data_IF_050628902014
#
_entry.id   IF_050628902014
#
_cell.length_a   1.000
_cell.length_b   1.000
_cell.length_c   1.000
_cell.angle_alpha   90.00
_cell.angle_beta   90.00
_cell.angle_gamma   90.00
#
_symmetry.space_group_name_H-M   'P 1'
#
loop_
_entity.id
_entity.type
_entity.pdbx_description
1 polymer ?
#
# COMPACT_ATOMS: atom_id res chain seq x y z
N UNK A 1 87.44 15.97 -51.13
CA UNK A 1 87.35 16.24 -49.65
C UNK A 1 85.91 16.42 -49.75
N UNK A 2 85.28 15.42 -49.23
CA UNK A 2 83.89 15.54 -48.38
C UNK A 2 82.45 16.24 -49.04
N UNK A 3 81.78 14.90 -50.03
CA UNK A 3 80.53 15.42 -50.16
C UNK A 3 79.78 14.48 -49.17
N UNK A 4 78.89 14.75 -48.39
CA UNK A 4 78.53 14.09 -47.09
C UNK A 4 76.74 15.08 -46.92
N UNK A 5 75.92 14.23 -46.91
CA UNK A 5 74.91 13.90 -46.07
C UNK A 5 73.85 14.89 -45.92
N UNK A 6 73.15 15.23 -46.72
CA UNK A 6 71.77 15.76 -46.68
C UNK A 6 70.38 15.05 -47.61
N UNK A 7 70.22 13.20 -46.37
CA UNK A 7 69.00 12.60 -47.05
C UNK A 7 68.28 11.96 -45.76
N UNK A 8 69.02 11.91 -44.55
CA UNK A 8 68.43 11.44 -43.53
C UNK A 8 66.71 12.31 -42.75
N UNK A 9 67.07 13.01 -42.86
CA UNK A 9 65.70 13.97 -42.07
C UNK A 9 64.41 13.75 -42.70
N UNK A 10 64.12 12.57 -43.54
CA UNK A 10 62.63 13.23 -44.16
C UNK A 10 62.18 12.00 -43.42
N UNK A 11 62.79 10.66 -43.21
CA UNK A 11 62.15 9.72 -42.22
C UNK A 11 61.33 10.01 -40.69
N UNK A 12 62.12 10.58 -40.10
CA UNK A 12 61.90 11.49 -38.26
C UNK A 12 60.88 11.67 -38.22
N UNK A 13 60.87 13.06 -39.28
CA UNK A 13 59.81 13.70 -39.54
C UNK A 13 58.45 13.56 -39.95
N UNK A 14 58.47 12.59 -40.66
CA UNK A 14 57.16 11.57 -40.66
C UNK A 14 56.62 10.37 -40.01
N UNK A 15 58.04 9.75 -39.00
CA UNK A 15 57.58 8.87 -38.14
C UNK A 15 56.80 9.68 -36.86
N UNK A 16 57.17 10.85 -36.53
CA UNK A 16 56.30 12.39 -35.81
C UNK A 16 55.00 12.43 -35.81
N UNK A 17 54.87 12.48 -37.56
CA UNK A 17 53.38 13.21 -37.77
C UNK A 17 52.43 12.33 -37.73
N UNK A 18 53.24 10.84 -38.32
CA UNK A 18 51.83 9.41 -37.64
C UNK A 18 51.59 9.38 -36.33
N UNK A 19 52.68 9.72 -35.10
CA UNK A 19 52.33 9.61 -33.91
C UNK A 19 51.37 10.33 -33.57
N UNK A 20 51.72 11.83 -34.14
CA UNK A 20 50.86 12.90 -33.68
C UNK A 20 49.47 12.65 -34.32
N UNK A 21 49.35 12.68 -35.54
CA UNK A 21 47.78 12.08 -36.39
C UNK A 21 47.20 10.63 -35.36
N UNK A 22 47.81 9.99 -35.09
CA UNK A 22 47.73 8.75 -34.21
C UNK A 22 47.07 9.30 -32.78
N UNK A 23 47.68 9.79 -32.01
CA UNK A 23 47.34 10.46 -31.14
C UNK A 23 46.07 11.26 -30.98
N UNK A 24 45.74 12.19 -31.96
CA UNK A 24 44.86 12.87 -32.16
C UNK A 24 43.36 12.18 -32.13
N UNK A 25 43.67 11.01 -33.43
CA UNK A 25 42.70 10.51 -33.60
C UNK A 25 42.01 9.53 -32.39
N UNK A 26 43.05 8.96 -31.65
CA UNK A 26 42.43 7.82 -30.66
C UNK A 26 41.75 9.10 -29.27
N UNK A 27 42.24 10.35 -29.40
CA UNK A 27 41.12 11.41 -28.18
C UNK A 27 40.28 11.83 -29.08
N UNK A 28 39.92 11.43 -30.06
CA UNK A 28 38.28 11.81 -30.92
C UNK A 28 37.74 10.75 -30.51
N UNK A 29 38.33 9.34 -30.36
CA UNK A 29 37.40 8.29 -30.20
C UNK A 29 37.28 8.35 -28.77
N UNK A 30 37.97 8.35 -27.61
CA UNK A 30 38.45 8.71 -26.66
C UNK A 30 37.06 10.10 -25.98
N UNK A 31 36.58 10.76 -26.43
CA UNK A 31 35.65 11.86 -26.69
C UNK A 31 34.25 11.62 -26.86
N UNK A 32 34.51 10.52 -28.16
CA UNK A 32 33.26 9.95 -28.89
C UNK A 32 32.39 8.75 -27.43
N UNK A 33 33.44 8.18 -27.25
CA UNK A 33 32.86 6.78 -25.97
C UNK A 33 32.51 7.59 -24.89
N UNK A 34 33.24 8.90 -24.22
CA UNK A 34 32.72 9.15 -23.09
C UNK A 34 31.51 10.31 -23.44
N UNK A 35 31.04 10.93 -24.51
CA UNK A 35 29.61 11.16 -24.64
C UNK A 35 28.55 10.35 -24.81
N UNK A 36 28.68 9.10 -25.26
CA UNK A 36 28.29 7.66 -25.04
C UNK A 36 28.18 7.64 -24.23
N UNK A 37 28.75 7.17 -23.21
CA UNK A 37 29.13 6.75 -21.76
C UNK A 37 28.43 7.65 -21.05
N UNK A 38 27.65 9.06 -21.16
CA UNK A 38 27.56 9.95 -20.45
C UNK A 38 25.53 10.28 -20.67
N UNK A 39 25.34 9.94 -22.13
CA UNK A 39 24.29 10.03 -22.26
C UNK A 39 23.77 8.33 -21.73
N UNK A 40 23.79 7.56 -22.30
CA UNK A 40 23.76 6.23 -21.65
C UNK A 40 23.15 6.35 -19.93
N UNK A 41 24.35 6.67 -19.14
CA UNK A 41 23.93 6.85 -18.03
C UNK A 41 22.56 7.87 -17.52
N UNK A 42 22.92 8.77 -18.36
CA UNK A 42 21.36 9.95 -17.99
C UNK A 42 20.55 8.70 -18.30
N UNK A 43 20.42 8.01 -19.60
CA UNK A 43 18.80 7.49 -19.44
C UNK A 43 18.37 6.27 -18.33
N UNK A 44 19.40 5.75 -17.54
CA UNK A 44 19.54 5.08 -16.51
C UNK A 44 18.77 6.09 -15.43
N UNK A 45 18.92 6.98 -15.47
CA UNK A 45 18.65 7.92 -14.26
C UNK A 45 17.48 7.90 -14.15
N UNK A 46 17.02 8.39 -15.47
CA UNK A 46 15.23 9.07 -15.62
C UNK A 46 14.60 7.50 -16.00
N UNK A 47 14.90 6.43 -15.77
CA UNK A 47 13.68 5.15 -15.53
C UNK A 47 14.09 4.82 -14.24
N UNK A 48 13.52 6.09 -13.43
CA UNK A 48 13.86 5.42 -11.60
C UNK A 48 12.77 4.26 -11.61
N UNK A 49 13.33 3.85 -10.48
CA UNK A 49 12.31 2.73 -9.94
C UNK A 49 11.02 2.53 -9.85
N UNK A 50 10.08 1.83 -10.25
CA UNK A 50 8.80 1.56 -9.67
C UNK A 50 8.81 0.89 -8.88
N UNK A 51 8.30 1.77 -7.65
CA UNK A 51 7.63 1.33 -6.43
C UNK A 51 6.70 0.70 -6.07
N UNK A 52 6.50 -0.31 -7.20
CA UNK A 52 5.18 -1.22 -6.98
C UNK A 52 4.55 -2.14 -6.01
N UNK A 53 5.67 -2.50 -4.89
CA UNK A 53 5.20 -2.68 -3.98
C UNK A 53 4.56 -2.19 -2.96
N UNK A 54 4.61 -1.00 -2.68
CA UNK A 54 3.82 -0.37 -1.85
C UNK A 54 2.40 0.07 -2.45
N UNK A 55 2.21 0.25 -3.57
CA UNK A 55 0.86 0.51 -4.30
C UNK A 55 0.17 -0.90 -4.14
N UNK A 56 0.78 -2.15 -3.80
CA UNK A 56 0.14 -3.53 -4.24
C UNK A 56 -0.09 -3.88 -3.03
N UNK A 57 -0.10 -3.46 -1.55
CA UNK A 57 0.71 -3.48 -0.65
C UNK A 57 -1.37 -2.35 0.17
N UNK A 58 -1.29 -0.97 -0.16
CA UNK A 58 -2.07 -0.50 0.53
C UNK A 58 -3.49 -0.71 -0.36
N UNK A 59 -3.71 -1.02 -1.66
CA UNK A 59 -4.62 -2.07 -2.34
C UNK A 59 -5.39 -2.84 -2.02
N UNK A 60 -4.54 -4.12 -1.36
CA UNK A 60 -5.13 -4.72 -0.54
C UNK A 60 -5.51 -4.64 0.76
N UNK A 61 -5.66 -3.29 1.45
CA UNK A 61 -5.93 -2.30 2.72
C UNK A 61 -7.08 -1.94 2.40
N UNK A 62 -7.08 -1.13 1.00
CA UNK A 62 -8.40 -0.15 0.86
C UNK A 62 -9.19 -1.35 0.02
N UNK A 63 -9.78 -2.04 -1.00
CA UNK A 63 -10.00 -3.09 -1.84
C UNK A 63 -11.12 -3.27 -0.88
N UNK A 64 -11.22 -3.99 0.02
CA UNK A 64 -12.16 -4.78 1.06
C UNK A 64 -12.96 -3.80 1.93
N UNK A 65 -12.87 -2.50 1.94
CA UNK A 65 -12.75 -1.27 2.64
C UNK A 65 -14.33 -0.59 2.03
N UNK A 66 -14.45 -0.44 0.98
CA UNK A 66 -14.61 0.05 -0.21
C UNK A 66 -16.01 0.44 0.17
N UNK A 67 -16.61 -0.90 0.33
CA UNK A 67 -18.32 -1.17 0.78
C UNK A 67 -18.77 0.31 1.53
N UNK A 68 -18.27 0.49 2.59
CA UNK A 68 -18.14 1.16 4.01
C UNK A 68 -18.86 2.49 3.37
N UNK A 69 -18.33 2.89 2.55
CA UNK A 69 -18.47 4.65 2.01
C UNK A 69 -20.36 4.65 1.77
N UNK A 70 -20.23 3.22 1.62
CA UNK A 70 -22.43 3.82 0.85
C UNK A 70 -23.02 2.93 1.82
N UNK A 71 -22.56 2.24 3.08
CA UNK A 71 -23.33 1.50 4.06
C UNK A 71 -23.94 1.76 4.89
N UNK A 72 -25.20 1.24 5.01
CA UNK A 72 -26.00 1.80 6.00
C UNK A 72 -25.75 0.91 7.14
N UNK A 73 -25.37 1.33 8.39
CA UNK A 73 -25.58 0.57 9.93
C UNK A 73 -26.58 0.26 10.37
N UNK A 74 -27.50 0.67 10.49
CA UNK A 74 -28.67 0.50 11.22
C UNK A 74 -29.55 -0.60 10.42
N UNK A 75 -29.27 -0.37 8.69
CA UNK A 75 -30.13 -1.47 7.83
C UNK A 75 -29.27 -2.56 8.33
N UNK A 76 -28.15 -2.69 8.46
CA UNK A 76 -27.53 -4.29 8.23
C UNK A 76 -27.53 -4.40 9.72
N UNK A 77 -27.83 -4.31 10.70
CA UNK A 77 -27.66 -4.55 11.85
C UNK A 77 -29.24 -5.17 11.94
N UNK A 78 -30.09 -4.40 11.38
CA UNK A 78 -32.11 -5.19 11.42
C UNK A 78 -31.72 -6.25 10.36
N UNK A 79 -31.03 -6.21 8.99
CA UNK A 79 -31.36 -7.09 8.18
C UNK A 79 -29.93 -8.40 9.03
N UNK A 80 -29.04 -8.15 10.22
CA UNK A 80 -28.24 -9.41 11.04
C UNK A 80 -29.66 -9.54 11.52
N UNK A 81 -29.82 -9.41 12.23
CA UNK A 81 -30.82 -9.76 13.31
C UNK A 81 -32.15 -10.75 12.85
N UNK A 82 -32.29 -10.29 11.29
CA UNK A 82 -33.56 -10.99 10.86
C UNK A 82 -32.91 -12.24 10.22
N UNK A 83 -31.55 -12.37 9.82
CA UNK A 83 -30.84 -13.23 9.20
C UNK A 83 -30.17 -14.34 10.80
N UNK A 84 -30.69 -14.33 11.80
CA UNK A 84 -30.01 -14.28 13.20
C UNK A 84 -28.11 -14.60 13.02
N UNK A 85 -28.18 -13.59 12.50
CA UNK A 85 -25.99 -13.02 12.66
C UNK A 85 -26.34 -11.69 14.08
N UNK A 86 -26.13 -12.95 15.07
CA UNK A 86 -25.66 -11.41 16.15
C UNK A 86 -24.10 -11.23 16.38
N UNK A 87 -23.38 -11.40 15.56
CA UNK A 87 -22.18 -11.35 15.54
C UNK A 87 -21.72 -9.49 15.25
N UNK A 88 -21.03 -9.07 16.34
CA UNK A 88 -20.49 -7.84 16.57
C UNK A 88 -19.29 -7.07 15.37
N UNK A 89 -19.23 -6.33 15.06
CA UNK A 89 -18.78 -5.76 14.65
C UNK A 89 -17.11 -5.43 15.32
N UNK A 90 -16.06 -5.75 15.00
CA UNK A 90 -14.63 -5.43 15.31
C UNK A 90 -13.70 -4.63 14.29
N UNK A 91 -12.70 -3.80 14.86
CA UNK A 91 -11.41 -3.40 14.15
C UNK A 91 -10.54 -3.67 14.54
N UNK A 92 -9.45 -3.88 13.69
CA UNK A 92 -8.05 -4.26 14.65
C UNK A 92 -7.32 -3.04 14.68
N UNK A 93 -6.63 -2.96 15.42
CA UNK A 93 -5.79 -1.86 16.01
C UNK A 93 -4.52 -2.40 16.75
N UNK A 94 -3.89 -1.93 17.61
CA UNK A 94 -3.13 -2.51 18.55
C UNK A 94 -3.33 -3.28 19.50
N UNK A 95 -4.89 -3.31 19.64
CA UNK A 95 -6.07 -4.23 20.20
C UNK A 95 -7.26 -4.65 19.42
N UNK A 96 -7.63 -6.00 19.32
CA UNK A 96 -9.39 -5.76 19.04
C UNK A 96 -10.36 -5.07 19.69
N UNK A 97 -10.73 -4.22 18.73
CA UNK A 97 -12.19 -3.26 19.65
C UNK A 97 -13.35 -3.41 19.08
N UNK A 98 -14.35 -2.80 19.58
CA UNK A 98 -15.75 -3.29 19.86
C UNK A 98 -16.74 -1.90 19.69
N UNK A 99 -16.46 -0.68 18.87
CA UNK A 99 -16.89 0.76 19.24
C UNK A 99 -18.22 0.12 19.07
N UNK A 100 -18.65 1.31 20.09
CA UNK A 100 -20.01 1.64 20.75
C UNK A 100 -20.59 0.55 21.89
N UNK A 101 -19.92 -0.77 22.09
CA UNK A 101 -19.88 -1.72 22.83
C UNK A 101 -19.40 -1.27 24.16
N UNK A 102 -20.06 -1.53 25.16
CA UNK A 102 -19.23 -1.17 26.96
C UNK A 102 -18.51 -2.49 26.75
N UNK A 103 -17.16 -2.22 27.84
CA UNK A 103 -16.19 -2.94 28.01
C UNK A 103 -16.72 -4.77 28.72
N UNK A 104 -17.88 -4.44 29.45
CA UNK A 104 -18.80 -5.70 29.78
C UNK A 104 -19.62 -6.55 28.69
N UNK A 105 -19.77 -5.76 27.89
CA UNK A 105 -20.30 -6.37 26.96
C UNK A 105 -19.06 -6.96 25.63
N UNK A 106 -18.38 -6.87 25.95
CA UNK A 106 -17.62 -7.13 24.65
C UNK A 106 -17.62 -8.81 23.85
N UNK A 107 -17.85 -9.41 22.90
CA UNK A 107 -17.77 -10.76 22.99
C UNK A 107 -15.87 -11.54 22.90
N UNK A 108 -16.68 -12.44 24.00
CA UNK A 108 -15.43 -13.32 24.22
C UNK A 108 -14.64 -13.63 22.81
N UNK A 109 -13.96 -13.49 22.72
CA UNK A 109 -12.85 -13.86 21.79
C UNK A 109 -13.26 -15.36 21.20
N UNK A 110 -12.91 -16.20 22.29
CA UNK A 110 -12.88 -17.77 22.23
C UNK A 110 -14.32 -18.45 22.15
N UNK A 111 -15.38 -17.68 21.79
CA UNK A 111 -16.64 -18.52 20.96
C UNK A 111 -16.64 -18.42 19.48
N UNK A 112 -16.58 -19.52 19.11
CA UNK A 112 -16.81 -19.35 17.39
C UNK A 112 -17.25 -18.90 16.33
N UNK A 113 -18.44 -18.36 16.88
CA UNK A 113 -19.83 -16.93 16.84
C UNK A 113 -19.50 -15.36 17.13
N UNK A 114 -18.44 -15.27 17.76
CA UNK A 114 -18.35 -14.02 18.58
C UNK A 114 -18.53 -12.77 17.62
N UNK A 115 -17.72 -12.32 16.42
CA UNK A 115 -17.73 -11.57 15.46
C UNK A 115 -17.21 -11.11 14.28
N UNK A 116 -17.24 -9.98 13.68
CA UNK A 116 -16.55 -9.69 12.68
C UNK A 116 -15.68 -8.67 12.13
N UNK A 117 -14.56 -8.85 11.92
CA UNK A 117 -13.35 -8.16 11.63
C UNK A 117 -13.86 -7.22 10.21
N UNK A 118 -14.11 -6.02 10.16
CA UNK A 118 -14.33 -5.24 9.26
C UNK A 118 -12.96 -4.09 8.60
N UNK A 119 -12.11 -4.13 9.36
CA UNK A 119 -10.75 -3.52 8.63
C UNK A 119 -9.76 -3.72 9.80
N UNK A 120 -8.38 -3.58 9.14
CA UNK A 120 -7.24 -3.50 9.62
C UNK A 120 -6.69 -2.27 9.60
N UNK A 121 -6.70 -1.22 10.84
CA UNK A 121 -6.13 -0.38 11.17
C UNK A 121 -4.90 0.05 12.05
N UNK A 122 -4.27 -1.09 12.24
CA UNK A 122 -2.72 -1.34 12.86
C UNK A 122 -1.89 -0.53 12.34
N UNK A 123 -1.67 -0.28 10.90
CA UNK A 123 -0.86 0.67 10.05
C UNK A 123 -1.83 1.04 9.32
N UNK A 124 -1.68 2.45 9.43
CA UNK A 124 -2.97 3.93 8.43
C UNK A 124 -1.57 3.79 7.58
N UNK A 125 -2.16 4.02 6.30
CA UNK A 125 -1.37 3.28 4.78
C UNK A 125 -1.97 4.36 3.95
N UNK A 126 -1.31 5.12 3.18
CA UNK A 126 -2.22 6.06 2.33
C UNK A 126 -3.64 6.83 3.03
N UNK A 127 -3.87 8.33 2.40
CA UNK A 127 -4.69 9.08 2.67
C UNK A 127 -6.06 8.00 2.49
N UNK A 128 -6.49 7.33 1.65
CA UNK A 128 -8.03 6.86 1.76
C UNK A 128 -7.98 5.47 2.38
N UNK A 129 -6.77 4.81 3.03
CA UNK A 129 -6.83 3.82 4.37
C UNK A 129 -7.21 4.26 5.13
N UNK A 130 -6.59 5.64 5.53
CA UNK A 130 -7.22 6.32 7.08
C UNK A 130 -8.41 6.64 6.75
N UNK A 131 -8.73 7.71 5.75
CA UNK A 131 -10.49 7.78 5.92
C UNK A 131 -11.38 6.43 6.01
N UNK A 132 -11.14 5.32 5.54
CA UNK A 132 -11.59 4.08 5.42
C UNK A 132 -11.89 3.54 6.91
N UNK A 133 -10.62 3.69 7.58
CA UNK A 133 -10.32 3.28 9.03
C UNK A 133 -11.51 4.00 10.04
N UNK A 134 -10.89 5.47 9.62
CA UNK A 134 -12.48 6.15 10.65
C UNK A 134 -14.13 5.97 10.08
N UNK A 135 -13.82 6.14 8.98
CA UNK A 135 -15.78 5.38 8.35
C UNK A 135 -15.81 4.06 9.14
N UNK A 136 -15.18 3.04 9.26
CA UNK A 136 -15.39 1.17 9.36
C UNK A 136 -15.26 1.95 11.45
N UNK A 137 -14.79 2.65 11.75
CA UNK A 137 -14.64 3.22 13.62
C UNK A 137 -16.59 3.42 13.89
N UNK A 138 -17.27 4.26 12.70
CA UNK A 138 -18.17 4.87 12.47
C UNK A 138 -19.41 3.88 12.68
N UNK A 139 -19.61 3.53 11.29
CA UNK A 139 -19.65 2.07 11.18
C UNK A 139 -20.12 0.93 12.15
N UNK A 140 -19.10 0.40 12.40
CA UNK A 140 -19.34 -0.46 13.62
C UNK A 140 -20.07 0.24 14.87
N UNK A 141 -19.35 0.97 15.23
CA UNK A 141 -19.91 2.13 16.06
C UNK A 141 -21.54 1.83 16.25
N UNK A 142 -22.32 1.91 15.07
CA UNK A 142 -23.56 2.17 15.08
C UNK A 142 -24.17 1.20 15.17
N UNK A 143 -23.60 0.04 14.12
CA UNK A 143 -24.12 -1.05 14.11
C UNK A 143 -24.04 -2.02 14.96
N UNK A 144 -23.28 -1.83 15.65
CA UNK A 144 -23.18 -2.53 16.84
C UNK A 144 -23.90 -2.30 18.39
N UNK A 145 -24.75 -0.92 18.57
CA UNK A 145 -25.53 -0.36 19.48
C UNK A 145 -26.73 -0.77 19.06
N UNK A 146 -27.07 -0.76 17.64
CA UNK A 146 -27.83 -0.97 16.99
C UNK A 146 -28.64 -2.08 17.64
N UNK A 147 -27.70 -3.09 17.18
CA UNK A 147 -28.18 -4.86 17.44
C UNK A 147 -27.96 -5.22 19.02
N UNK A 148 -27.21 -4.17 19.89
CA UNK A 148 -27.52 -4.55 21.25
C UNK A 148 -28.70 -4.58 21.75
N UNK A 149 -29.44 -3.08 21.14
CA UNK A 149 -30.88 -2.60 21.35
C UNK A 149 -32.18 -3.85 21.16
N UNK A 150 -31.51 -4.00 19.86
CA UNK A 150 -32.80 -4.87 18.89
C UNK A 150 -32.79 -6.57 19.61
N UNK A 151 -31.56 -6.89 20.43
CA UNK A 151 -31.13 -8.02 21.01
C UNK A 151 -31.78 -7.87 22.10
N UNK A 152 -31.87 -7.08 22.99
CA UNK A 152 -31.93 -6.88 24.64
C UNK A 152 -33.40 -6.62 24.29
N UNK A 153 -34.24 -6.04 23.31
CA UNK A 153 -35.91 -5.64 23.11
C UNK A 153 -36.51 -7.08 22.73
N UNK A 154 -35.57 -7.77 21.85
CA UNK A 154 -36.27 -9.53 21.46
C UNK A 154 -36.63 -10.40 22.39
N UNK A 155 -35.07 -10.57 23.53
CA UNK A 155 -35.38 -11.13 24.69
C UNK A 155 -36.10 -11.17 25.87
N UNK A 156 -36.45 -9.41 25.68
CA UNK A 156 -37.42 -9.02 26.81
C UNK A 156 -38.88 -9.18 26.77
N UNK A 157 -39.41 -9.01 25.01
CA UNK A 157 -40.73 -9.69 24.53
C UNK A 157 -40.97 -11.06 24.40
N UNK A 158 -39.89 -12.02 24.53
CA UNK A 158 -39.77 -13.53 24.67
C UNK A 158 -39.95 -13.78 26.22
N UNK A 159 -39.37 -13.00 27.00
CA UNK A 159 -39.36 -13.14 28.65
C UNK A 159 -41.04 -12.92 28.89
N UNK A 160 -41.40 -12.02 28.32
CA UNK A 160 -42.91 -11.40 28.68
C UNK A 160 -44.16 -12.26 28.06
N UNK A 161 -43.99 -13.16 26.81
CA UNK A 161 -44.57 -14.18 26.29
C UNK A 161 -44.90 -15.57 27.08
N UNK A 162 -44.05 -16.29 27.91
CA UNK A 162 -43.63 -17.02 28.44
C UNK A 162 -44.04 -17.34 29.92
N UNK A 163 -44.41 -15.37 30.45
CA UNK A 163 -45.28 -15.48 31.65
C UNK A 163 -46.35 -15.63 31.72
N UNK A 164 -46.64 -15.02 29.97
CA UNK A 164 -48.75 -14.49 30.31
C UNK A 164 -48.63 -16.37 30.16
N UNK A 165 -48.09 -17.56 29.04
CA UNK A 165 -48.39 -19.03 29.01
C UNK A 165 -48.21 -19.76 30.29
N UNK A 166 -48.57 -19.81 31.34
CA UNK A 166 -48.16 -20.16 32.45
C UNK A 166 -49.09 -19.44 33.42
#
# INVERSE_FOLDING_TARGET
MRENSVSDLSGEDQSAQKRAYLLAKTLEVLKQMIRTLLVSSFLVLVVGCSDSGYSDYVEKLVSPMQWIRSADPEKDANEALKNNDFRYLAITSYSLTFPGLPDNKTPNANKEDGYRIIGYCELMEGEEHIELCVLAGQYAKKYNKTLSSLVVNQKTSNKSLKERTR
#
